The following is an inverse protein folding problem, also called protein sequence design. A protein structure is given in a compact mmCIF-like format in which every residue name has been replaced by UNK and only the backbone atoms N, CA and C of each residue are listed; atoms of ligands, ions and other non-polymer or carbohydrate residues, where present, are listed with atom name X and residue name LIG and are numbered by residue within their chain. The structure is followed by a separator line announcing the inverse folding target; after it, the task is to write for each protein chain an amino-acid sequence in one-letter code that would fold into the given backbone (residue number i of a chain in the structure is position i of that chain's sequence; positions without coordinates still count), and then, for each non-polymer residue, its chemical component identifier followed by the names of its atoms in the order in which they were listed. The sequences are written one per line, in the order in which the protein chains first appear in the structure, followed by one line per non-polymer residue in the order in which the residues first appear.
data_IF_264812512861
#
_entry.id   IF_264812512861
#
_cell.length_a   1.000
_cell.length_b   1.000
_cell.length_c   1.000
_cell.angle_alpha   90.00
_cell.angle_beta   90.00
_cell.angle_gamma   90.00
#
_symmetry.space_group_name_H-M   'P 1'
#
loop_
_entity.id
_entity.type
_entity.pdbx_description
1 polymer ?
#
# COMPACT_ATOMS: atom_id res chain seq x y z
N UNK A 1 -31.34 -62.20 18.07
CA UNK A 1 -30.50 -61.61 16.85
C UNK A 1 -30.25 -60.50 16.68
N UNK A 2 -28.88 -60.41 17.05
CA UNK A 2 -28.23 -58.67 16.15
C UNK A 2 -28.27 -58.87 14.87
N UNK A 3 -28.67 -57.88 14.16
CA UNK A 3 -28.80 -57.42 12.50
C UNK A 3 -27.48 -56.90 12.78
N UNK A 4 -26.86 -57.68 11.31
CA UNK A 4 -25.34 -56.99 10.71
C UNK A 4 -25.62 -55.84 10.26
N UNK A 5 -25.00 -54.51 10.63
CA UNK A 5 -25.44 -53.16 9.73
C UNK A 5 -24.23 -53.85 8.50
N UNK A 6 -24.79 -53.86 7.41
CA UNK A 6 -24.30 -53.64 6.10
C UNK A 6 -22.99 -52.32 6.12
N UNK A 7 -21.83 -52.52 6.15
CA UNK A 7 -21.04 -51.33 5.86
C UNK A 7 -20.84 -51.11 4.37
N UNK A 8 -21.43 -49.76 4.28
CA UNK A 8 -21.42 -49.24 2.89
C UNK A 8 -19.47 -48.84 2.41
N UNK A 9 -19.17 -49.79 1.06
CA UNK A 9 -18.18 -49.08 0.69
C UNK A 9 -17.88 -48.49 -0.37
N UNK A 10 -16.89 -47.20 0.09
CA UNK A 10 -17.13 -46.10 -1.04
C UNK A 10 -16.64 -46.41 -2.34
N UNK A 11 -16.84 -46.07 -3.27
CA UNK A 11 -17.40 -46.45 -4.86
C UNK A 11 -16.10 -45.37 -5.19
N UNK A 12 -15.44 -46.12 -6.27
CA UNK A 12 -13.94 -44.76 -6.85
C UNK A 12 -14.75 -43.74 -7.45
N UNK A 13 -15.91 -44.24 -8.32
CA UNK A 13 -16.51 -42.77 -9.05
C UNK A 13 -17.76 -42.04 -7.96
N UNK A 14 -17.92 -42.59 -6.95
CA UNK A 14 -18.41 -41.42 -5.43
C UNK A 14 -17.06 -40.33 -5.37
N UNK A 15 -15.50 -41.27 -5.17
CA UNK A 15 -14.38 -40.00 -5.38
C UNK A 15 -14.34 -39.14 -6.40
N UNK A 16 -14.39 -39.77 -7.69
CA UNK A 16 -14.27 -39.06 -8.99
C UNK A 16 -15.17 -37.58 -9.54
N UNK A 17 -15.81 -37.86 -8.92
CA UNK A 17 -17.17 -36.81 -8.69
C UNK A 17 -17.23 -35.56 -8.08
N UNK A 18 -16.52 -36.04 -6.79
CA UNK A 18 -16.63 -35.11 -5.96
C UNK A 18 -15.29 -34.04 -6.39
N UNK A 19 -14.19 -34.94 -6.72
CA UNK A 19 -12.70 -34.20 -6.99
C UNK A 19 -12.98 -33.37 -8.54
N UNK A 20 -13.65 -33.95 -9.32
CA UNK A 20 -14.14 -33.15 -10.54
C UNK A 20 -15.07 -31.67 -9.64
N UNK A 21 -15.96 -31.93 -9.11
CA UNK A 21 -16.82 -31.13 -8.95
C UNK A 21 -16.36 -30.00 -7.92
N UNK A 22 -15.27 -30.56 -7.05
CA UNK A 22 -14.09 -29.06 -6.12
C UNK A 22 -13.25 -28.93 -7.31
N UNK A 23 -12.94 -29.30 -8.19
CA UNK A 23 -11.63 -28.78 -9.12
C UNK A 23 -12.93 -27.66 -10.05
N UNK A 24 -13.66 -27.94 -10.38
CA UNK A 24 -14.82 -26.90 -11.11
C UNK A 24 -14.81 -25.79 -10.19
N UNK A 25 -15.72 -25.90 -8.96
CA UNK A 25 -16.00 -24.99 -8.03
C UNK A 25 -14.37 -24.13 -7.83
N UNK A 26 -13.09 -24.58 -7.57
CA UNK A 26 -11.72 -24.07 -7.21
C UNK A 26 -11.27 -23.42 -8.53
N UNK A 27 -11.27 -23.59 -9.46
CA UNK A 27 -11.10 -23.06 -11.16
C UNK A 27 -11.65 -22.06 -11.13
N UNK A 28 -12.80 -21.80 -11.01
CA UNK A 28 -13.60 -19.66 -10.85
C UNK A 28 -13.05 -19.37 -9.29
N UNK A 29 -13.38 -19.73 -8.53
CA UNK A 29 -12.78 -19.11 -7.46
C UNK A 29 -11.66 -18.83 -7.01
N UNK A 30 -10.56 -19.60 -7.59
CA UNK A 30 -9.23 -18.75 -7.19
C UNK A 30 -8.91 -17.77 -7.51
N UNK A 31 -9.18 -17.50 -9.32
CA UNK A 31 -8.12 -16.20 -9.85
C UNK A 31 -9.23 -14.96 -8.93
N UNK A 32 -10.26 -15.34 -8.45
CA UNK A 32 -11.01 -14.35 -8.38
C UNK A 32 -10.61 -13.73 -6.81
N UNK A 33 -10.98 -14.87 -6.05
CA UNK A 33 -9.66 -14.79 -4.88
C UNK A 33 -8.30 -13.83 -4.64
N UNK A 34 -7.50 -14.46 -5.73
CA UNK A 34 -6.67 -13.64 -5.38
C UNK A 34 -6.28 -12.07 -5.61
N UNK A 35 -7.56 -11.92 -7.39
CA UNK A 35 -8.14 -10.62 -7.20
C UNK A 35 -8.26 -9.54 -5.49
N UNK A 36 -9.20 -10.31 -4.99
CA UNK A 36 -9.49 -9.66 -3.73
C UNK A 36 -8.65 -9.30 -2.67
N UNK A 37 -7.39 -10.58 -2.59
CA UNK A 37 -6.41 -10.29 -1.96
C UNK A 37 -5.68 -9.14 -1.91
N UNK A 38 -5.53 -8.59 -3.15
CA UNK A 38 -4.72 -8.02 -3.80
C UNK A 38 -5.36 -6.44 -3.79
N UNK A 39 -6.28 -6.26 -3.97
CA UNK A 39 -7.60 -5.33 -3.60
C UNK A 39 -7.06 -4.66 -2.06
N UNK A 40 -7.38 -5.86 -1.47
CA UNK A 40 -7.50 -5.87 0.14
C UNK A 40 -5.85 -5.01 0.46
N UNK A 41 -4.93 -5.29 0.22
CA UNK A 41 -3.74 -5.32 0.15
C UNK A 41 -3.62 -3.97 0.00
N UNK A 42 -3.90 -3.51 -1.16
CA UNK A 42 -3.68 -2.45 -1.83
C UNK A 42 -4.39 -0.92 -1.09
N UNK A 43 -5.74 -1.53 -0.53
CA UNK A 43 -6.68 -0.60 0.17
C UNK A 43 -6.15 -0.38 1.64
N UNK A 44 -5.58 -1.55 1.93
CA UNK A 44 -4.60 -0.99 3.40
C UNK A 44 -3.55 -0.55 3.33
N UNK A 45 -2.31 -0.32 2.22
CA UNK A 45 -1.29 0.32 2.28
C UNK A 45 -1.95 2.11 1.73
N UNK A 46 -2.89 2.17 1.11
CA UNK A 46 -3.58 3.58 0.82
C UNK A 46 -3.94 4.08 1.56
N UNK A 47 -4.83 3.46 2.76
CA UNK A 47 -5.62 3.52 4.13
C UNK A 47 -4.35 4.25 5.80
N UNK A 48 -3.24 3.10 5.61
CA UNK A 48 -1.78 3.45 6.01
C UNK A 48 -1.76 4.80 6.03
N UNK A 49 -1.30 5.21 4.74
CA UNK A 49 -0.31 5.99 4.52
C UNK A 49 -1.47 7.58 4.17
N UNK A 50 -2.76 7.38 3.90
CA UNK A 50 -3.83 8.42 4.28
C UNK A 50 -3.75 8.67 6.28
N UNK A 51 -3.72 7.73 6.79
CA UNK A 51 -3.68 8.11 8.10
C UNK A 51 -2.29 8.48 8.91
N UNK A 52 -1.18 8.23 8.22
CA UNK A 52 -0.23 8.77 8.90
C UNK A 52 -0.29 10.11 7.97
N UNK A 53 -0.70 10.51 6.57
CA UNK A 53 -0.62 11.59 5.97
C UNK A 53 -1.20 13.03 7.10
N UNK A 54 -2.44 12.26 7.78
CA UNK A 54 -3.34 13.04 8.86
C UNK A 54 -2.33 13.53 9.37
N UNK A 55 -1.97 12.94 10.05
CA UNK A 55 -1.35 12.95 11.69
C UNK A 55 0.07 13.94 10.90
N UNK A 56 0.82 13.59 9.95
CA UNK A 56 1.60 14.84 9.17
C UNK A 56 1.34 16.08 8.94
N UNK A 57 0.04 16.43 8.38
CA UNK A 57 -0.58 17.25 8.57
C UNK A 57 -1.13 18.04 9.51
N UNK A 58 -1.37 17.34 10.62
CA UNK A 58 -1.90 17.95 11.86
C UNK A 58 -0.60 18.82 12.41
N UNK A 59 0.65 18.06 12.69
CA UNK A 59 2.21 18.18 12.98
C UNK A 59 2.60 19.23 12.34
N UNK A 60 2.19 19.48 11.12
CA UNK A 60 2.61 20.98 10.06
C UNK A 60 1.80 21.96 10.53
N UNK A 61 0.88 21.61 10.57
CA UNK A 61 -0.43 23.32 11.38
C UNK A 61 0.06 23.73 12.09
N UNK A 62 0.83 22.84 13.50
CA UNK A 62 1.47 23.19 14.90
C UNK A 62 2.29 23.31 14.72
N UNK A 63 3.71 23.44 13.33
CA UNK A 63 5.04 23.62 13.11
C UNK A 63 5.38 24.73 12.20
N UNK A 64 4.36 25.36 11.41
CA UNK A 64 4.52 26.12 10.21
C UNK A 64 3.20 25.63 9.44
N UNK A 65 2.54 27.43 9.47
CA UNK A 65 1.15 27.21 8.45
C UNK A 65 1.91 27.31 7.26
N UNK A 66 1.64 26.73 6.40
CA UNK A 66 1.33 26.63 4.84
C UNK A 66 0.51 26.27 4.23
N UNK A 67 -0.32 27.21 3.40
CA UNK A 67 -0.96 26.53 2.86
C UNK A 67 -0.65 26.55 1.23
N UNK A 68 -0.54 24.98 0.92
CA UNK A 68 -0.39 24.87 -0.55
C UNK A 68 0.35 26.02 -1.88
N UNK A 69 1.35 25.14 -2.45
CA UNK A 69 2.24 26.01 -3.96
C UNK A 69 1.60 25.35 -4.81
N UNK A 70 0.45 24.69 -5.14
CA UNK A 70 0.08 24.36 -5.69
C UNK A 70 0.83 23.24 -7.27
N UNK A 71 1.41 22.42 -6.89
CA UNK A 71 2.32 21.52 -7.48
C UNK A 71 1.33 20.76 -8.18
N UNK A 72 1.38 20.12 -9.67
CA UNK A 72 1.03 18.99 -10.59
C UNK A 72 2.17 18.03 -10.20
N UNK A 73 3.44 18.09 -10.05
CA UNK A 73 4.32 17.01 -10.16
C UNK A 73 5.23 17.37 -8.52
N UNK A 74 5.61 15.77 -8.93
CA UNK A 74 6.13 15.68 -7.48
C UNK A 74 7.79 14.86 -8.16
N UNK A 75 8.39 15.59 -7.36
CA UNK A 75 9.54 15.25 -7.22
C UNK A 75 10.77 14.72 -6.01
N UNK A 76 10.71 13.10 -6.02
CA UNK A 76 11.81 12.36 -4.58
C UNK A 76 12.78 12.77 -4.50
N UNK A 77 13.57 13.41 -5.29
CA UNK A 77 14.99 13.58 -4.68
C UNK A 77 14.65 14.89 -3.90
N UNK A 78 14.04 15.93 -3.72
CA UNK A 78 14.47 16.85 -3.48
C UNK A 78 13.95 16.59 -1.60
N UNK A 79 13.37 15.69 -1.01
CA UNK A 79 13.35 14.89 -0.19
C UNK A 79 14.63 14.10 0.53
N UNK A 80 14.75 14.37 1.68
CA UNK A 80 16.05 13.46 2.61
C UNK A 80 15.06 11.82 2.71
N UNK A 81 15.28 11.03 1.87
CA UNK A 81 14.84 9.71 1.37
C UNK A 81 15.79 8.70 2.83
N UNK A 82 16.36 8.99 3.45
CA UNK A 82 17.11 7.99 4.88
C UNK A 82 16.45 7.95 6.21
N UNK A 83 15.00 8.68 5.87
CA UNK A 83 14.29 8.75 7.21
C UNK A 83 13.63 7.32 7.29
N UNK A 84 14.40 6.84 8.58
CA UNK A 84 13.51 5.53 9.38
C UNK A 84 12.71 5.91 9.71
N UNK A 85 11.48 3.94 10.09
CA UNK A 85 10.29 4.49 10.39
C UNK A 85 10.09 5.12 11.98
N UNK A 86 11.58 4.73 12.63
CA UNK A 86 11.76 5.15 14.05
C UNK A 86 11.95 6.92 14.29
N UNK A 87 12.87 7.45 12.93
CA UNK A 87 13.18 9.00 13.07
C UNK A 87 11.70 9.61 12.24
N UNK A 88 10.72 8.97 11.43
CA UNK A 88 9.74 9.56 11.43
C UNK A 88 8.86 9.82 12.62
N UNK A 89 8.79 8.71 13.77
CA UNK A 89 8.35 8.92 14.91
C UNK A 89 8.77 9.79 15.80
N UNK A 90 10.08 9.91 16.12
CA UNK A 90 10.39 11.32 16.56
C UNK A 90 10.32 12.45 16.20
N UNK A 91 9.87 12.51 15.19
CA UNK A 91 9.40 13.97 14.44
C UNK A 91 8.18 14.33 14.44
N UNK A 92 7.54 13.03 14.66
CA UNK A 92 5.55 13.49 14.97
C UNK A 92 5.58 13.33 16.41
N UNK A 93 6.85 12.76 17.63
CA UNK A 93 6.72 12.65 18.76
C UNK A 93 7.49 14.38 19.24
N UNK A 94 7.01 15.56 18.95
CA UNK A 94 7.35 16.78 19.96
C UNK A 94 7.45 17.07 20.97
N UNK A 95 6.61 15.91 21.95
CA UNK A 95 6.23 16.06 22.99
C UNK A 95 5.53 15.19 23.98
N UNK A 96 6.04 14.56 24.65
CA UNK A 96 5.24 13.27 25.68
C UNK A 96 3.60 13.68 25.76
N UNK A 97 3.20 14.87 25.80
CA UNK A 97 1.62 15.31 25.77
C UNK A 97 1.21 15.90 24.35
N UNK A 98 1.69 15.49 23.55
CA UNK A 98 0.96 16.18 21.65
C UNK A 98 1.98 15.36 20.85
N UNK A 99 1.46 13.81 20.45
CA UNK A 99 1.54 13.16 20.08
C UNK A 99 0.47 12.51 18.58
N UNK A 100 1.06 12.93 17.01
CA UNK A 100 0.23 13.12 15.95
C UNK A 100 -0.50 11.69 15.52
N UNK A 101 0.83 10.52 15.99
CA UNK A 101 0.55 9.05 15.82
C UNK A 101 1.28 8.39 16.89
N UNK A 102 0.86 7.20 16.88
CA UNK A 102 0.70 6.29 18.35
C UNK A 102 1.84 5.31 17.20
N UNK A 103 2.11 5.13 16.12
CA UNK A 103 2.34 4.23 15.12
C UNK A 103 2.58 4.51 13.62
N UNK A 104 4.09 4.32 13.46
CA UNK A 104 4.55 4.25 12.01
C UNK A 104 4.12 2.66 11.40
N UNK A 105 3.33 2.45 10.30
CA UNK A 105 3.71 1.14 9.82
C UNK A 105 4.75 1.30 9.30
N UNK A 106 5.24 -0.24 9.33
CA UNK A 106 6.66 -0.20 8.62
C UNK A 106 6.66 -0.77 7.32
N UNK A 107 5.92 -1.41 7.33
CA UNK A 107 5.36 -2.58 5.78
C UNK A 107 3.92 -2.41 5.57
N UNK A 108 3.80 -2.64 3.92
CA UNK A 108 2.22 -2.45 3.28
C UNK A 108 1.80 -3.56 3.11
N UNK A 109 0.94 -3.62 2.78
CA UNK A 109 0.09 -4.59 2.40
C UNK A 109 0.71 -5.79 1.64
N UNK A 110 1.22 -5.75 0.72
CA UNK A 110 2.54 -6.83 0.58
C UNK A 110 3.50 -7.49 1.38
N UNK A 111 3.78 -6.50 2.47
CA UNK A 111 4.78 -6.74 3.02
C UNK A 111 6.34 -5.87 2.62
N UNK A 112 5.89 -5.31 2.04
CA UNK A 112 7.26 -4.44 1.42
C UNK A 112 7.57 -3.51 2.51
N UNK A 113 8.82 -2.76 2.76
CA UNK A 113 9.20 -1.43 3.70
C UNK A 113 8.18 -0.39 2.95
N UNK A 114 8.22 0.63 3.83
CA UNK A 114 7.45 2.31 3.29
C UNK A 114 8.59 2.74 2.97
N UNK A 115 9.13 3.17 2.34
CA UNK A 115 9.91 4.31 1.89
C UNK A 115 9.60 5.61 2.87
N UNK A 116 9.98 6.38 3.65
CA UNK A 116 9.83 7.73 4.02
C UNK A 116 10.49 8.78 3.46
N UNK A 117 10.36 10.08 3.43
CA UNK A 117 11.01 11.09 2.81
C UNK A 117 10.59 12.57 3.23
N UNK A 118 11.63 12.94 4.29
CA UNK A 118 11.25 14.40 5.05
C UNK A 118 12.05 15.28 4.03
N UNK A 119 11.38 16.87 4.05
CA UNK A 119 12.64 17.93 3.26
C UNK A 119 13.25 18.65 4.09
N UNK A 120 12.82 17.92 5.29
CA UNK A 120 13.69 18.71 6.75
C UNK A 120 13.32 20.47 6.62
N UNK A 121 12.59 21.20 5.69
CA UNK A 121 12.32 22.20 5.90
C UNK A 121 10.50 22.05 5.98
N UNK A 122 9.78 22.99 6.78
CA UNK A 122 8.19 22.37 6.18
C UNK A 122 7.64 23.68 5.50
N UNK A 123 8.48 24.41 4.81
CA UNK A 123 7.96 25.82 3.89
C UNK A 123 8.60 25.26 2.47
N UNK A 124 9.07 23.45 2.49
CA UNK A 124 9.29 23.62 1.26
C UNK A 124 8.34 22.60 0.08
N UNK A 125 8.16 22.70 -1.14
CA UNK A 125 7.00 22.69 -1.83
C UNK A 125 6.87 21.01 -1.77
N UNK A 126 7.80 20.03 -1.23
CA UNK A 126 7.58 19.35 -0.88
C UNK A 126 7.55 18.86 0.83
N UNK A 127 6.98 18.65 1.32
CA UNK A 127 7.46 18.12 2.66
C UNK A 127 7.13 17.01 3.30
N UNK A 128 6.53 16.02 2.88
CA UNK A 128 6.85 14.90 3.05
C UNK A 128 6.45 13.87 1.67
N UNK A 129 6.70 12.76 1.96
CA UNK A 129 6.67 11.51 0.94
C UNK A 129 6.54 10.28 2.19
N UNK A 130 6.16 9.56 1.03
CA UNK A 130 5.69 8.07 1.82
C UNK A 130 5.78 7.05 0.39
N UNK A 131 6.85 6.22 0.21
CA UNK A 131 6.46 5.65 -0.77
C UNK A 131 6.33 3.79 -0.83
N UNK A 132 5.15 3.05 -1.36
CA UNK A 132 5.54 1.59 -0.99
C UNK A 132 5.64 1.06 -2.38
N UNK A 133 6.26 0.02 -2.62
CA UNK A 133 6.84 -0.61 -3.76
C UNK A 133 5.94 -1.17 -4.56
N UNK A 134 4.82 -1.34 -3.98
CA UNK A 134 3.53 -2.37 -4.93
C UNK A 134 3.83 -3.94 -4.08
N UNK A 135 3.19 -4.56 -4.93
CA UNK A 135 2.89 -6.11 -5.47
C UNK A 135 4.71 -6.65 -5.38
N UNK A 136 5.04 -6.24 -6.26
CA UNK A 136 6.25 -6.65 -6.89
C UNK A 136 7.99 -6.61 -6.05
N UNK A 137 7.44 -5.45 -5.32
CA UNK A 137 8.75 -5.33 -4.17
C UNK A 137 9.62 -4.31 -4.93
N UNK A 138 9.77 -4.43 -5.74
CA UNK A 138 11.18 -3.83 -7.08
C UNK A 138 10.93 -2.46 -6.85
N UNK A 139 11.97 -1.68 -6.33
CA UNK A 139 12.39 -0.46 -6.72
C UNK A 139 12.33 -0.26 -8.33
N UNK A 140 11.51 0.73 -8.87
CA UNK A 140 10.93 0.86 -9.73
C UNK A 140 11.93 1.34 -10.54
N UNK A 141 12.17 1.02 -11.77
CA UNK A 141 13.39 1.35 -12.72
C UNK A 141 13.39 3.17 -12.52
N UNK A 142 14.82 3.28 -11.81
CA UNK A 142 15.17 4.77 -11.67
C UNK A 142 15.24 5.54 -10.48
N UNK A 143 16.14 5.92 -9.71
CA UNK A 143 16.30 7.61 -8.86
C UNK A 143 15.82 8.74 -9.83
N UNK A 144 14.79 8.42 -10.73
CA UNK A 144 13.95 9.31 -11.69
C UNK A 144 13.29 10.27 -11.31
N UNK A 145 13.62 11.39 -10.36
CA UNK A 145 13.40 12.65 -10.02
C UNK A 145 12.71 13.31 -11.50
N UNK A 146 11.45 13.44 -11.71
CA UNK A 146 9.84 13.45 -11.19
C UNK A 146 9.66 12.37 -11.34
N UNK A 147 8.43 12.14 -10.43
CA UNK A 147 7.24 11.24 -10.52
C UNK A 147 6.13 12.43 -11.05
N UNK A 148 5.68 11.32 -12.60
CA UNK A 148 4.75 11.34 -13.06
C UNK A 148 2.95 11.45 -12.60
N UNK A 149 2.00 12.38 -12.75
CA UNK A 149 0.81 12.30 -11.97
C UNK A 149 0.05 11.30 -13.25
N UNK A 150 -0.30 10.24 -12.95
CA UNK A 150 -0.92 9.19 -13.86
C UNK A 150 -2.72 9.47 -12.89
N UNK A 151 -3.37 8.53 -13.97
CA UNK A 151 -4.81 7.98 -13.66
C UNK A 151 -4.38 6.94 -12.83
N UNK A 152 -5.73 6.68 -11.56
CA UNK A 152 -5.51 5.41 -10.66
C UNK A 152 -6.04 3.89 -11.13
N UNK A 153 -5.08 3.44 -11.82
CA UNK A 153 -5.59 1.84 -12.18
C UNK A 153 -5.97 1.00 -11.08
N UNK A 154 -7.27 0.63 -10.60
CA UNK A 154 -7.19 -0.18 -9.26
C UNK A 154 -6.61 -1.35 -9.58
N UNK A 155 -6.50 -1.81 -10.74
CA UNK A 155 -5.26 -3.70 -10.91
C UNK A 155 -4.23 -3.66 -11.09
N UNK A 156 -3.65 -2.49 -11.55
CA UNK A 156 -2.08 -2.97 -11.55
C UNK A 156 -1.57 -3.08 -10.24
N UNK A 157 -1.87 -4.25 -9.81
CA UNK A 157 -1.22 -3.59 -8.53
C UNK A 157 0.81 -4.08 -7.87
N UNK A 158 1.18 -4.56 -9.31
CA UNK A 158 2.67 -4.13 -9.11
C UNK A 158 3.60 -2.66 -9.52
N UNK A 159 2.50 -1.65 -9.27
CA UNK A 159 3.03 -0.31 -9.70
C UNK A 159 2.85 0.16 -8.34
N UNK A 160 4.33 0.84 -8.14
CA UNK A 160 4.29 1.63 -6.90
C UNK A 160 3.22 2.64 -6.86
N UNK A 161 3.27 2.50 -5.07
CA UNK A 161 2.14 3.77 -4.77
C UNK A 161 3.19 4.74 -3.49
N UNK A 162 2.73 5.64 -4.73
CA UNK A 162 3.53 7.18 -3.44
C UNK A 162 2.26 8.07 -2.70
N UNK A 163 2.37 8.52 -1.93
CA UNK A 163 1.69 9.53 -1.14
C UNK A 163 2.55 10.51 -0.85
N UNK A 164 2.34 12.46 -1.08
CA UNK A 164 2.86 12.91 -0.93
C UNK A 164 1.90 14.11 -1.22
N UNK A 165 2.29 14.90 0.20
CA UNK A 165 1.28 16.21 -0.02
C UNK A 165 -0.46 15.99 -0.04
N UNK A 166 -0.75 14.73 0.38
CA UNK A 166 -1.86 14.89 0.15
C UNK A 166 -2.47 14.09 -1.06
N UNK A 167 -1.80 13.66 -1.97
CA UNK A 167 -2.03 13.05 -3.27
C UNK A 167 -1.83 11.78 -3.84
N UNK A 168 -2.16 11.01 -3.80
CA UNK A 168 -1.55 9.79 -4.31
C UNK A 168 -1.05 9.68 -5.62
N UNK A 169 -0.01 8.97 -5.94
CA UNK A 169 0.81 8.90 -6.99
C UNK A 169 1.21 7.06 -7.38
N UNK A 170 1.13 7.21 -9.07
CA UNK A 170 1.74 6.03 -8.63
C UNK A 170 2.72 5.48 -10.90
N UNK A 171 3.50 5.40 -10.30
CA UNK A 171 4.86 5.14 -11.01
C UNK A 171 5.15 2.97 -11.36
N UNK A 172 5.03 2.90 -12.80
CA UNK A 172 5.93 3.62 -14.05
C UNK A 172 4.45 4.01 -15.03
N UNK A 173 3.37 3.92 -14.68
CA UNK A 173 2.09 4.02 -15.59
C UNK A 173 1.86 5.88 -14.81
N UNK A 174 2.65 6.73 -14.89
CA UNK A 174 1.91 7.90 -15.36
C UNK A 174 1.50 8.78 -16.53
N UNK A 175 2.20 8.01 -17.59
CA UNK A 175 2.07 8.37 -18.69
C UNK A 175 0.93 7.70 -19.35
N UNK A 176 -0.18 8.78 -19.48
CA UNK A 176 -1.10 8.39 -20.82
C UNK A 176 -1.05 7.15 -21.76
N UNK A 177 -2.10 6.65 -21.63
CA UNK A 177 -2.73 5.71 -22.80
C UNK A 177 -1.89 6.62 -24.01
N UNK A 178 -1.37 6.24 -25.04
CA UNK A 178 -0.53 6.39 -26.49
C UNK A 178 -2.10 5.69 -27.20
#
# INVERSE_FOLDING_TARGET
MARSKRRHAFTLIELLIVVAVIGIIAAILIPNLLDALQKANQRRTMANMRNLGTAWYSWLTDVAAVASAGANTFDWGLLDQDITAEGLLTTLYMSPTMFYTRHVPKDDGWGNAFDYAWSGNPSSQQVIGMRSLGRDGKEGPLDMNPYTVGPFVSTAYDEDIVWADGIFLRYPQGAAVK
#
